data_IF_460665997119
#
_entry.id   IF_460665997119
#
_cell.length_a   1.000
_cell.length_b   1.000
_cell.length_c   1.000
_cell.angle_alpha   90.00
_cell.angle_beta   90.00
_cell.angle_gamma   90.00
#
_symmetry.space_group_name_H-M   'P 1'
#
loop_
_entity.id
_entity.type
_entity.pdbx_description
1 polymer ?
#
# COMPACT_ATOMS: atom_id res chain seq x y z
N UNK A 1 2.27 -0.98 -16.71
CA UNK A 1 1.32 -0.60 -15.47
C UNK A 1 1.84 0.93 -14.82
N UNK A 2 3.36 0.53 -14.45
CA UNK A 2 3.84 1.41 -13.67
C UNK A 2 4.39 2.60 -14.43
N UNK A 3 4.66 2.61 -16.12
CA UNK A 3 4.98 3.36 -16.84
C UNK A 3 3.91 4.42 -17.45
N UNK A 4 2.65 3.83 -17.37
CA UNK A 4 1.36 4.63 -17.59
C UNK A 4 1.16 5.60 -16.27
N UNK A 5 0.99 5.32 -14.88
CA UNK A 5 1.04 6.24 -14.00
C UNK A 5 1.77 7.38 -14.24
N UNK A 6 2.93 7.24 -14.87
CA UNK A 6 4.18 7.96 -14.26
C UNK A 6 3.81 9.15 -15.03
N UNK A 7 3.87 8.33 -16.80
CA UNK A 7 3.66 9.74 -17.98
C UNK A 7 2.22 10.41 -17.29
N UNK A 8 1.00 9.84 -17.18
CA UNK A 8 -0.11 10.47 -16.57
C UNK A 8 0.07 11.52 -15.83
N UNK A 9 0.81 11.14 -14.45
CA UNK A 9 0.77 12.49 -13.44
C UNK A 9 1.62 13.13 -14.11
N UNK A 10 2.95 13.32 -14.70
CA UNK A 10 3.94 13.89 -15.87
C UNK A 10 3.08 14.94 -16.71
N UNK A 11 2.20 14.43 -17.13
CA UNK A 11 0.90 14.93 -18.31
C UNK A 11 0.27 15.68 -17.72
N UNK A 12 -0.76 15.24 -16.43
CA UNK A 12 -1.28 16.43 -15.67
C UNK A 12 -0.81 17.18 -15.07
N UNK A 13 1.09 17.16 -14.83
CA UNK A 13 1.72 18.43 -13.82
C UNK A 13 1.30 18.70 -12.69
N UNK A 14 0.86 17.46 -12.24
CA UNK A 14 0.71 16.88 -10.50
C UNK A 14 1.12 16.06 -10.08
N UNK A 15 2.57 16.11 -10.68
CA UNK A 15 4.04 15.31 -9.96
C UNK A 15 4.59 16.63 -9.06
N UNK A 16 4.34 17.50 -8.96
CA UNK A 16 5.02 18.56 -7.56
C UNK A 16 4.65 17.79 -6.34
N UNK A 17 2.84 17.19 -6.19
CA UNK A 17 2.43 17.03 -5.20
C UNK A 17 1.84 15.17 -4.80
N UNK A 18 2.97 14.73 -5.68
CA UNK A 18 2.52 13.32 -6.08
C UNK A 18 3.89 12.72 -5.22
N UNK A 19 3.66 11.58 -4.60
CA UNK A 19 5.10 11.07 -3.89
C UNK A 19 4.47 9.60 -4.44
N UNK A 20 5.50 8.70 -5.32
CA UNK A 20 5.43 7.38 -6.08
C UNK A 20 5.76 6.61 -5.30
N UNK A 21 5.81 5.37 -5.10
CA UNK A 21 6.24 4.00 -4.54
C UNK A 21 6.23 3.29 -5.47
N UNK A 22 7.30 2.81 -6.18
CA UNK A 22 6.99 1.88 -7.17
C UNK A 22 7.71 0.44 -7.02
N UNK A 23 7.16 -0.86 -7.00
CA UNK A 23 7.94 -1.87 -6.78
C UNK A 23 7.59 -2.85 -8.06
N UNK A 24 8.46 -2.90 -8.41
CA UNK A 24 8.23 -3.74 -10.30
C UNK A 24 7.98 -5.32 -10.08
N UNK A 25 7.65 -5.44 -10.77
CA UNK A 25 7.34 -7.35 -11.52
C UNK A 25 8.50 -8.20 -11.54
N UNK A 26 9.62 -7.44 -11.81
CA UNK A 26 10.96 -7.79 -11.66
C UNK A 26 11.74 -7.92 -9.82
N UNK A 27 11.03 -6.88 -9.45
CA UNK A 27 11.67 -6.30 -8.10
C UNK A 27 11.24 -7.77 -6.83
N UNK A 28 12.24 -7.66 -5.68
CA UNK A 28 11.83 -9.02 -4.81
C UNK A 28 10.09 -8.68 -4.24
N UNK A 29 9.89 -9.89 -4.41
CA UNK A 29 8.75 -10.44 -3.60
C UNK A 29 8.86 -9.40 -1.85
N UNK A 30 9.40 -9.69 -1.12
CA UNK A 30 9.94 -9.02 0.30
C UNK A 30 9.69 -7.22 -0.06
N UNK A 31 10.04 -6.91 -0.96
CA UNK A 31 9.63 -5.22 -1.48
C UNK A 31 8.50 -4.92 -0.96
N UNK A 32 7.50 -5.54 -1.71
CA UNK A 32 6.20 -5.55 -1.88
C UNK A 32 5.18 -5.57 -0.57
N UNK A 33 5.97 -6.36 0.32
CA UNK A 33 5.20 -6.28 1.92
C UNK A 33 5.58 -5.19 2.59
N UNK A 34 6.86 -4.59 2.31
CA UNK A 34 6.88 -2.92 3.26
C UNK A 34 6.16 -1.68 2.44
N UNK A 35 6.44 -2.09 1.30
CA UNK A 35 5.97 -0.97 0.41
C UNK A 35 4.63 -0.07 0.69
N UNK A 36 3.50 -0.96 1.04
CA UNK A 36 2.21 -0.48 1.67
C UNK A 36 2.12 0.56 2.93
N UNK A 37 3.85 0.13 3.54
CA UNK A 37 3.64 0.39 4.85
C UNK A 37 4.53 1.58 5.36
N UNK A 38 5.54 1.97 4.00
CA UNK A 38 6.00 2.79 3.57
C UNK A 38 5.45 3.86 3.12
N UNK A 39 4.41 3.86 1.94
CA UNK A 39 3.61 4.55 1.56
C UNK A 39 2.57 5.23 2.51
N UNK A 40 1.86 4.48 3.65
CA UNK A 40 1.26 4.65 4.55
C UNK A 40 1.76 5.57 5.84
N UNK A 41 2.94 5.18 6.19
CA UNK A 41 4.17 6.30 6.99
C UNK A 41 4.06 7.71 6.35
N UNK A 42 4.35 7.53 5.40
CA UNK A 42 4.60 8.56 4.39
C UNK A 42 2.88 9.28 4.27
N UNK A 43 2.33 9.08 3.98
CA UNK A 43 0.52 9.45 4.27
C UNK A 43 0.62 9.99 5.66
N UNK A 44 0.69 9.15 6.79
CA UNK A 44 0.47 10.07 8.31
C UNK A 44 1.27 10.98 8.35
N UNK A 45 2.71 10.88 7.97
CA UNK A 45 3.53 12.33 8.25
C UNK A 45 2.77 14.35 7.94
N UNK A 46 2.45 13.56 6.27
CA UNK A 46 1.78 14.32 5.53
C UNK A 46 0.30 14.64 5.95
N UNK A 47 -0.12 13.83 6.13
CA UNK A 47 -1.72 14.02 7.19
C UNK A 47 -1.48 14.82 8.64
N UNK A 48 -0.80 14.13 9.05
CA UNK A 48 -1.04 14.27 10.60
C UNK A 48 -0.02 15.60 11.13
N UNK A 49 0.68 15.21 10.57
CA UNK A 49 1.76 16.33 11.01
C UNK A 49 2.73 17.34 10.17
N UNK A 50 1.89 17.32 8.58
CA UNK A 50 1.81 18.63 8.06
C UNK A 50 0.41 18.98 7.22
N UNK A 51 -0.69 18.58 8.31
CA UNK A 51 -1.95 18.76 8.35
C UNK A 51 -2.64 18.91 6.40
N UNK A 52 -1.90 17.58 6.02
CA UNK A 52 -2.20 17.39 4.30
C UNK A 52 -3.61 17.18 4.65
N UNK A 53 -4.74 17.00 3.33
CA UNK A 53 -5.51 15.65 2.81
C UNK A 53 -4.84 14.68 1.85
N UNK A 54 -4.71 13.73 2.73
CA UNK A 54 -3.82 12.82 1.33
C UNK A 54 -4.70 11.45 0.38
N UNK A 55 -4.56 11.49 -0.11
CA UNK A 55 -5.24 10.31 -0.89
C UNK A 55 -4.04 9.51 -1.51
N UNK A 56 -4.33 8.05 -0.89
CA UNK A 56 -3.28 7.27 -1.23
C UNK A 56 -4.56 6.26 -2.01
N UNK A 57 -2.67 5.52 -2.99
CA UNK A 57 -3.54 4.37 -3.90
C UNK A 57 -2.67 3.30 -3.98
N UNK A 58 -3.34 2.01 -3.20
CA UNK A 58 -2.60 1.28 -3.18
C UNK A 58 -2.83 0.31 -4.54
N UNK A 59 -1.96 -0.29 -5.27
CA UNK A 59 -2.03 -1.20 -6.38
C UNK A 59 -0.51 -2.07 -6.23
N UNK A 60 -0.97 -2.92 -6.51
CA UNK A 60 -1.84 -4.13 -6.68
C UNK A 60 -1.93 -4.99 -5.27
N UNK A 61 -3.42 -4.66 -4.46
CA UNK A 61 -3.16 -5.56 -3.33
C UNK A 61 -3.17 -6.98 -3.37
N UNK A 62 -3.51 -7.71 -4.82
CA UNK A 62 -3.28 -9.04 -4.88
C UNK A 62 -1.87 -9.39 -5.11
N UNK A 63 -1.44 -8.51 -5.69
CA UNK A 63 0.39 -9.20 -5.67
C UNK A 63 1.07 -9.00 -4.28
N UNK A 64 0.24 -8.40 -3.48
CA UNK A 64 1.15 -8.13 -2.42
C UNK A 64 0.11 -9.45 -0.99
N UNK A 65 -0.89 -9.66 -1.25
CA UNK A 65 -1.65 -11.57 -0.82
C UNK A 65 -0.67 -12.50 -1.67
N UNK A 66 0.08 -12.46 -2.65
CA UNK A 66 0.71 -13.50 -3.14
C UNK A 66 2.13 -13.45 -2.72
N UNK A 67 2.66 -12.56 -2.56
CA UNK A 67 3.73 -12.53 -1.83
C UNK A 67 3.85 -12.61 0.02
N UNK A 68 2.75 -12.04 0.24
CA UNK A 68 3.00 -12.59 1.79
C UNK A 68 2.69 -14.25 1.49
N UNK A 69 1.85 -15.05 0.51
CA UNK A 69 1.91 -16.05 0.60
C UNK A 69 3.20 -17.16 0.63
N UNK A 70 3.85 -16.19 -0.58
CA UNK A 70 5.03 -16.54 -0.55
C UNK A 70 5.85 -16.72 0.34
N UNK A 71 6.10 -16.00 1.10
CA UNK A 71 7.30 -15.33 2.16
C UNK A 71 6.69 -16.68 3.76
N UNK A 72 4.92 -17.12 3.83
CA UNK A 72 4.81 -18.13 4.31
C UNK A 72 5.19 -19.39 4.31
N UNK A 73 4.78 -19.95 2.89
CA UNK A 73 5.43 -21.19 2.59
C UNK A 73 6.51 -21.33 2.24
N UNK A 74 7.57 -20.28 2.32
CA UNK A 74 8.90 -20.25 2.47
C UNK A 74 9.53 -20.48 3.67
N UNK A 75 8.63 -20.10 4.86
CA UNK A 75 8.73 -20.35 6.33
C UNK A 75 8.37 -21.64 6.87
N UNK A 76 7.49 -22.83 5.41
CA UNK A 76 6.77 -23.59 6.34
C UNK A 76 5.83 -23.38 6.96
N UNK A 77 5.00 -22.22 7.29
CA UNK A 77 3.92 -22.16 7.95
C UNK A 77 2.72 -22.96 7.74
N UNK A 78 1.90 -23.10 8.55
CA UNK A 78 0.99 -23.46 8.20
C UNK A 78 -0.26 -23.01 7.37
N UNK A 79 -0.85 -23.30 6.27
CA UNK A 79 -1.02 -22.74 5.40
C UNK A 79 -2.93 -22.43 5.84
N UNK A 80 -3.55 -21.48 5.35
CA UNK A 80 -4.80 -21.17 5.81
C UNK A 80 -5.56 -21.30 4.56
N UNK A 81 -6.78 -20.93 4.07
CA UNK A 81 -7.47 -21.36 2.78
C UNK A 81 -6.73 -20.71 1.78
N UNK A 82 -6.83 -21.45 0.80
CA UNK A 82 -6.26 -21.40 -0.59
C UNK A 82 -4.54 -21.16 -0.72
N UNK A 83 -3.92 -21.75 0.73
CA UNK A 83 -2.51 -21.64 0.64
C UNK A 83 -2.23 -20.19 1.54
N UNK A 84 -3.06 -19.40 1.45
CA UNK A 84 -2.78 -18.00 2.25
C UNK A 84 -2.25 -18.43 4.02
N UNK A 85 -1.72 -17.41 4.51
CA UNK A 85 -1.60 -17.46 5.77
C UNK A 85 -2.77 -17.04 6.56
N UNK A 86 -2.79 -17.73 7.92
CA UNK A 86 -3.68 -17.96 8.61
C UNK A 86 -3.89 -16.22 9.31
N UNK A 87 -2.84 -15.45 9.11
CA UNK A 87 -3.09 -13.88 9.56
C UNK A 87 -3.13 -12.75 8.77
N UNK A 88 -3.20 -13.54 7.41
CA UNK A 88 -3.47 -12.67 6.31
C UNK A 88 -5.09 -11.68 6.49
N UNK A 89 -5.43 -12.21 7.33
CA UNK A 89 -7.08 -10.98 7.70
C UNK A 89 -6.12 -9.82 9.11
N UNK A 90 -5.52 -10.10 9.77
CA UNK A 90 -4.98 -9.50 10.75
C UNK A 90 -4.10 -8.60 9.98
N UNK A 91 -3.51 -9.19 8.65
CA UNK A 91 -1.68 -8.21 8.10
C UNK A 91 -2.98 -7.02 7.55
N UNK A 92 -3.74 -7.20 6.69
CA UNK A 92 -4.37 -6.58 6.06
C UNK A 92 -4.80 -5.15 6.70
N UNK A 93 -5.88 -6.00 7.98
CA UNK A 93 -5.94 -4.57 8.60
C UNK A 93 -5.17 -4.03 9.27
N UNK A 94 -4.10 -3.83 9.14
CA UNK A 94 -2.83 -3.15 9.99
C UNK A 94 -2.59 -2.17 8.75
N UNK A 95 -2.85 -2.49 7.50
CA UNK A 95 -2.85 -1.54 6.17
C UNK A 95 -3.88 -0.39 6.39
N UNK A 96 -5.14 -1.12 6.20
CA UNK A 96 -6.42 -0.35 5.88
C UNK A 96 -7.06 0.34 7.32
N UNK A 97 -6.72 0.13 8.01
CA UNK A 97 -7.34 0.47 9.34
C UNK A 97 -6.34 1.99 9.44
N UNK A 98 -5.46 2.23 9.16
CA UNK A 98 -4.59 3.50 8.78
C UNK A 98 -5.35 4.94 8.20
N UNK A 99 -6.28 4.38 7.94
CA UNK A 99 -6.94 5.73 7.16
C UNK A 99 -8.06 6.49 7.82
N UNK A 100 -8.16 7.91 7.67
CA UNK A 100 -8.87 8.78 8.80
C UNK A 100 -8.60 10.26 8.73
N UNK A 101 -9.49 10.16 9.78
CA UNK A 101 -8.80 11.81 10.12
C UNK A 101 -8.65 11.72 11.80
N UNK A 102 -8.14 11.95 12.41
CA UNK A 102 -8.19 12.47 14.39
C UNK A 102 -8.53 13.97 14.23
N UNK A 103 -9.40 13.65 15.40
CA UNK A 103 -10.07 15.06 16.50
C UNK A 103 -8.78 15.99 16.72
N UNK A 104 -8.90 16.99 16.71
CA UNK A 104 -7.88 18.12 16.76
C UNK A 104 -6.69 18.38 15.50
N UNK A 105 -6.84 17.37 15.01
CA UNK A 105 -5.60 17.78 13.37
C UNK A 105 -6.64 17.97 12.25
N UNK A 106 -6.04 18.89 10.85
CA UNK A 106 -7.47 19.38 9.92
C UNK A 106 -6.79 18.32 9.26
N UNK A 107 -5.92 17.48 8.69
CA UNK A 107 -5.12 16.61 8.06
C UNK A 107 -5.98 15.39 7.88
N UNK A 108 -6.17 14.56 7.13
CA UNK A 108 -6.73 13.91 6.67
C UNK A 108 -6.22 12.15 5.66
N UNK A 109 -5.89 11.07 5.90
CA UNK A 109 -5.89 10.07 5.29
C UNK A 109 -7.07 9.55 4.20
N UNK A 110 -7.24 9.68 2.92
CA UNK A 110 -7.85 8.47 2.74
C UNK A 110 -7.59 7.44 1.37
N UNK A 111 -7.68 6.46 2.08
CA UNK A 111 -7.57 5.00 1.08
C UNK A 111 -8.16 4.63 -0.30
N UNK A 112 -7.43 3.91 -1.04
CA UNK A 112 -8.29 3.77 -2.19
C UNK A 112 -7.29 2.33 -2.43
N UNK A 113 -7.86 1.19 -1.75
CA UNK A 113 -6.90 0.22 -2.42
C UNK A 113 -7.46 -0.77 -3.79
N UNK A 114 -6.76 -1.03 -4.59
CA UNK A 114 -7.21 -1.58 -5.89
C UNK A 114 -6.35 -3.22 -5.88
N UNK A 115 -7.17 -4.33 -6.51
CA UNK A 115 -7.28 -5.58 -6.25
C UNK A 115 -7.79 -5.81 -7.45
N UNK A 116 -6.72 -7.30 -8.12
CA UNK A 116 -7.46 -8.13 -9.35
C UNK A 116 -7.89 -9.86 -8.76
N UNK A 117 -9.55 -10.00 -8.88
CA UNK A 117 -9.73 -10.95 -8.34
C UNK A 117 -9.20 -12.21 -9.25
#
# INVERSE_FOLDING_TARGET
TARFFKQDFEENGSMENVCLFLNLANDPTIERIITPRLALTTAEYLAYQCEKHVLIILTDMSSYAEALREVSAAREEVPGRRGFPGYMYTDLATIYERAGRVEGRQGSITQIPILTM
#
